data_IF_733986010252
#
_entry.id   IF_733986010252
#
_cell.length_a   1.000
_cell.length_b   1.000
_cell.length_c   1.000
_cell.angle_alpha   90.00
_cell.angle_beta   90.00
_cell.angle_gamma   90.00
#
_symmetry.space_group_name_H-M   'P 1'
#
loop_
_entity.id
_entity.type
_entity.pdbx_description
1 polymer ?
#
# COMPACT_ATOMS: atom_id res chain seq x y z
N UNK A 1 -17.61 -13.01 11.61
CA UNK A 1 -16.43 -12.38 11.55
C UNK A 1 -15.20 -12.44 11.34
N UNK A 2 -14.84 -13.56 10.54
CA UNK A 2 -13.44 -13.53 10.36
C UNK A 2 -12.73 -12.72 9.98
N UNK A 3 -12.10 -12.07 10.88
CA UNK A 3 -10.90 -11.15 10.98
C UNK A 3 -10.13 -11.94 10.03
N UNK A 4 -9.79 -11.45 8.72
CA UNK A 4 -8.27 -11.38 7.78
C UNK A 4 -7.00 -11.37 8.15
N UNK A 5 -6.28 -12.36 8.84
CA UNK A 5 -5.69 -11.97 9.98
C UNK A 5 -3.88 -11.60 9.24
N UNK A 6 -3.65 -10.93 8.73
CA UNK A 6 -2.48 -10.09 8.07
C UNK A 6 -1.82 -10.70 9.45
N UNK A 7 -0.17 -11.57 8.36
CA UNK A 7 0.71 -11.89 9.40
C UNK A 7 1.32 -10.15 10.16
N UNK A 8 1.61 -10.85 11.12
CA UNK A 8 2.29 -9.70 11.58
C UNK A 8 3.74 -9.26 11.05
N UNK A 9 4.16 -8.03 11.14
CA UNK A 9 5.41 -7.64 10.87
C UNK A 9 6.83 -8.05 11.72
N UNK A 10 6.32 -9.20 12.06
CA UNK A 10 7.19 -9.94 13.08
C UNK A 10 8.53 -10.92 11.91
N UNK A 11 10.22 -9.98 12.12
CA UNK A 11 10.49 -11.43 11.21
C UNK A 11 12.17 -9.87 10.92
N UNK A 12 12.02 -8.85 11.57
CA UNK A 12 13.38 -8.58 11.40
C UNK A 12 14.52 -8.38 12.15
N UNK A 13 14.61 -8.41 13.71
CA UNK A 13 14.91 -8.17 14.84
C UNK A 13 15.73 -9.02 15.44
N UNK A 14 16.01 -10.22 15.02
CA UNK A 14 17.43 -11.27 15.82
C UNK A 14 18.25 -11.39 14.72
N UNK A 15 18.40 -10.93 13.36
CA UNK A 15 19.70 -11.50 12.78
C UNK A 15 20.92 -10.59 12.31
N UNK A 16 20.76 -9.23 12.52
CA UNK A 16 22.02 -8.43 13.09
C UNK A 16 23.35 -8.25 13.75
N UNK A 17 23.07 -9.22 14.78
CA UNK A 17 24.10 -8.99 16.15
C UNK A 17 25.21 -10.08 16.15
N UNK A 18 25.70 -10.91 15.26
CA UNK A 18 26.63 -12.02 15.39
C UNK A 18 27.31 -11.98 14.03
N UNK A 19 27.41 -10.77 13.20
CA UNK A 19 28.93 -10.44 11.87
C UNK A 19 29.69 -9.75 12.08
N UNK A 20 30.97 -9.82 13.46
CA UNK A 20 31.32 -8.40 13.61
C UNK A 20 32.64 -9.42 14.32
N UNK A 21 33.43 -9.81 13.80
CA UNK A 21 35.10 -10.09 13.47
C UNK A 21 35.54 -11.02 12.59
N UNK A 22 35.96 -10.51 11.67
CA UNK A 22 36.95 -10.82 10.74
C UNK A 22 37.46 -9.98 9.42
N UNK A 23 38.69 -9.81 10.09
CA UNK A 23 39.78 -8.60 8.83
C UNK A 23 39.41 -8.85 7.25
N UNK A 24 40.23 -7.54 6.98
CA UNK A 24 40.94 -7.41 5.54
C UNK A 24 40.64 -8.29 4.74
N UNK A 25 39.99 -8.18 3.25
CA UNK A 25 40.77 -8.66 2.34
C UNK A 25 39.38 -8.04 1.02
N UNK A 26 39.79 -7.04 0.07
CA UNK A 26 38.84 -6.68 -0.73
C UNK A 26 38.77 -7.94 -1.15
N UNK A 27 37.49 -8.73 -1.05
CA UNK A 27 37.20 -9.57 -1.49
C UNK A 27 35.92 -9.34 -2.36
N UNK A 28 35.86 -9.97 -3.81
CA UNK A 28 35.35 -9.62 -5.06
C UNK A 28 34.06 -10.18 -4.56
N UNK A 29 32.96 -9.22 -3.97
CA UNK A 29 31.62 -9.11 -3.52
C UNK A 29 30.64 -10.75 -4.14
N UNK A 30 30.27 -12.41 -3.46
CA UNK A 30 29.78 -13.09 -4.17
C UNK A 30 28.16 -12.30 -5.14
N UNK A 31 28.34 -13.21 -6.27
CA UNK A 31 26.69 -12.66 -6.73
C UNK A 31 25.68 -13.13 -5.92
N UNK A 32 25.26 -12.08 -5.94
CA UNK A 32 23.80 -11.83 -5.03
C UNK A 32 23.98 -10.97 -3.72
N UNK A 33 24.67 -10.69 -3.11
CA UNK A 33 25.17 -9.69 -1.78
C UNK A 33 24.79 -8.69 -2.39
N UNK A 34 25.37 -7.88 -3.56
CA UNK A 34 24.88 -6.61 -3.81
C UNK A 34 23.41 -6.46 -3.96
N UNK A 35 22.80 -7.44 -4.86
CA UNK A 35 21.10 -7.37 -4.78
C UNK A 35 20.33 -6.96 -3.05
N UNK A 36 21.07 -8.55 -2.05
CA UNK A 36 20.56 -8.58 -0.89
C UNK A 36 20.60 -6.88 -0.54
N UNK A 37 21.74 -6.55 -0.25
CA UNK A 37 22.07 -5.12 0.60
C UNK A 37 21.03 -3.78 -0.14
N UNK A 38 21.03 -4.26 -1.47
CA UNK A 38 20.07 -3.10 -2.15
C UNK A 38 18.94 -3.17 -1.51
N UNK A 39 18.01 -4.73 -1.30
CA UNK A 39 16.85 -5.07 -0.71
C UNK A 39 16.71 -4.25 0.52
N UNK A 40 17.81 -4.33 1.47
CA UNK A 40 17.90 -4.06 2.74
C UNK A 40 18.23 -2.49 2.74
N UNK A 41 18.80 -1.52 1.98
CA UNK A 41 18.58 -0.32 1.53
C UNK A 41 16.89 0.22 1.57
N UNK A 42 16.51 -0.20 0.54
CA UNK A 42 15.36 -0.11 0.11
C UNK A 42 13.86 -0.50 1.24
N UNK A 43 14.45 -1.60 2.16
CA UNK A 43 13.43 -1.90 2.94
C UNK A 43 13.44 -0.61 4.08
N UNK A 44 14.55 -0.91 5.00
CA UNK A 44 15.25 0.42 5.76
C UNK A 44 14.75 1.91 5.29
N UNK A 45 14.72 2.61 3.83
CA UNK A 45 14.24 3.56 3.22
C UNK A 45 12.65 3.55 3.67
N UNK A 46 12.06 2.54 3.23
CA UNK A 46 10.31 2.37 3.28
C UNK A 46 9.92 2.96 4.84
N UNK A 47 10.68 2.15 5.66
CA UNK A 47 10.58 2.43 7.40
C UNK A 47 11.09 3.68 7.31
N UNK A 48 11.98 4.29 7.15
CA UNK A 48 12.12 5.52 7.73
C UNK A 48 11.40 6.83 6.62
N UNK A 49 11.11 6.80 5.73
CA UNK A 49 9.77 7.38 5.03
C UNK A 49 8.43 7.39 5.37
N UNK A 50 8.20 6.23 6.06
CA UNK A 50 7.21 6.00 6.72
C UNK A 50 6.77 6.89 7.87
N UNK A 51 8.16 6.61 8.74
CA UNK A 51 8.31 7.70 10.00
C UNK A 51 8.52 8.78 9.63
N UNK A 52 9.23 9.44 8.79
CA UNK A 52 9.40 11.02 8.78
C UNK A 52 7.83 11.60 7.83
N UNK A 53 7.53 10.78 7.44
CA UNK A 53 6.17 11.21 6.66
C UNK A 53 6.56 12.67 5.55
N UNK A 54 7.85 12.43 5.21
CA UNK A 54 8.78 13.43 4.08
C UNK A 54 10.02 12.96 3.77
N UNK A 55 9.93 13.11 2.59
CA UNK A 55 11.11 12.46 1.61
C UNK A 55 12.31 13.52 1.80
N UNK A 56 11.77 14.95 1.90
CA UNK A 56 13.23 16.03 2.68
C UNK A 56 14.02 15.95 3.89
N UNK A 57 13.09 15.04 4.76
CA UNK A 57 14.07 14.66 5.75
C UNK A 57 14.74 13.84 5.84
N UNK A 58 14.42 12.51 4.79
CA UNK A 58 15.57 11.01 4.72
C UNK A 58 16.61 11.81 4.13
N UNK A 59 17.86 11.35 4.36
CA UNK A 59 19.05 11.34 4.39
C UNK A 59 19.76 9.96 4.00
N UNK A 60 20.89 9.95 3.03
CA UNK A 60 21.48 9.15 2.64
C UNK A 60 22.84 8.42 4.22
N UNK A 61 22.91 9.36 4.70
CA UNK A 61 23.69 8.48 6.44
C UNK A 61 22.67 8.09 7.31
N UNK A 62 21.31 8.40 7.54
CA UNK A 62 20.78 7.82 7.91
C UNK A 62 19.96 7.05 7.93
N UNK A 63 19.72 6.42 6.50
CA UNK A 63 19.76 5.34 5.73
C UNK A 63 20.97 4.10 6.22
N UNK A 64 21.98 4.67 5.63
CA UNK A 64 23.14 3.70 6.27
C UNK A 64 23.33 3.39 6.98
N UNK A 65 23.42 4.74 8.26
CA UNK A 65 23.61 3.99 9.76
C UNK A 65 22.46 3.32 10.11
N UNK A 66 21.06 3.43 9.80
CA UNK A 66 20.03 2.29 9.72
C UNK A 66 20.17 0.90 9.60
N UNK A 67 20.78 0.73 7.90
CA UNK A 67 21.25 -0.40 7.04
C UNK A 67 22.61 -0.99 8.29
N UNK A 68 23.74 -0.03 8.99
CA UNK A 68 24.74 -0.67 9.59
C UNK A 68 25.93 -0.53 8.56
N UNK A 69 25.69 -0.06 7.55
CA UNK A 69 26.84 0.48 6.63
C UNK A 69 27.48 1.81 5.99
N UNK A 70 28.51 1.78 6.00
CA UNK A 70 29.25 3.13 5.19
C UNK A 70 28.39 3.46 4.43
N UNK A 71 28.03 5.28 4.69
CA UNK A 71 27.18 5.92 3.92
C UNK A 71 28.28 5.79 2.27
N UNK A 72 28.88 5.63 1.70
CA UNK A 72 29.89 5.16 0.35
C UNK A 72 29.12 4.21 0.07
N UNK A 73 28.69 2.84 0.77
CA UNK A 73 27.79 2.15 -0.24
C UNK A 73 26.52 2.32 -0.70
N UNK A 74 25.55 3.29 -0.10
CA UNK A 74 24.68 3.37 -0.50
C UNK A 74 24.82 4.23 -1.81
N UNK A 75 25.59 5.28 -1.92
CA UNK A 75 26.13 6.00 -3.18
C UNK A 75 26.76 4.67 -4.17
N UNK A 76 26.78 3.40 -3.62
CA UNK A 76 27.06 2.72 -4.90
C UNK A 76 25.83 1.72 -5.64
N UNK A 77 24.80 2.22 -4.71
CA UNK A 77 23.09 1.65 -5.88
C UNK A 77 22.62 2.47 -5.62
N UNK A 78 22.60 4.07 -5.28
CA UNK A 78 21.97 4.92 -5.53
C UNK A 78 22.54 6.30 -5.59
N UNK A 79 22.64 6.95 -7.04
CA UNK A 79 23.21 8.43 -7.36
C UNK A 79 22.54 9.42 -6.44
N UNK A 80 21.82 9.33 -5.80
CA UNK A 80 21.27 10.12 -5.30
C UNK A 80 20.01 9.98 -3.77
N UNK A 81 19.64 11.30 -3.14
CA UNK A 81 18.59 11.03 -2.61
C UNK A 81 17.06 10.57 -3.30
N UNK A 82 17.14 11.26 -4.11
CA UNK A 82 15.63 11.50 -5.01
C UNK A 82 15.44 10.04 -5.65
N UNK A 83 16.43 9.75 -6.22
CA UNK A 83 16.64 7.79 -6.71
C UNK A 83 16.50 6.89 -5.97
N UNK A 84 17.36 7.02 -4.80
CA UNK A 84 16.83 6.00 -3.44
C UNK A 84 15.09 6.07 -3.27
N UNK A 85 14.93 7.37 -3.05
CA UNK A 85 13.25 7.64 -2.80
C UNK A 85 12.27 7.37 -3.76
N UNK A 86 12.37 7.48 -4.88
CA UNK A 86 11.78 6.59 -5.97
C UNK A 86 11.85 5.33 -6.07
N UNK A 87 12.69 5.18 -5.92
CA UNK A 87 13.08 3.49 -6.19
C UNK A 87 12.52 2.87 -5.19
N UNK A 88 12.85 3.07 -3.69
CA UNK A 88 11.72 2.56 -2.65
C UNK A 88 10.22 2.94 -2.73
N UNK A 89 9.24 4.04 -3.30
CA UNK A 89 7.91 4.17 -3.45
C UNK A 89 7.77 3.11 -4.59
N UNK A 90 8.52 2.88 -5.29
CA UNK A 90 8.22 1.98 -6.70
C UNK A 90 8.48 0.46 -6.35
N UNK A 91 9.23 -0.07 -5.46
CA UNK A 91 8.77 -0.93 -4.57
C UNK A 91 7.89 -1.22 -3.98
N UNK A 92 7.27 -0.16 -2.77
CA UNK A 92 6.28 -0.17 -2.22
C UNK A 92 5.05 -0.33 -2.62
N UNK A 93 5.07 0.53 -4.28
CA UNK A 93 4.13 0.43 -5.30
C UNK A 93 3.92 -1.37 -5.54
N UNK A 94 4.66 -1.94 -6.32
CA UNK A 94 4.96 -3.36 -7.34
C UNK A 94 4.18 -3.92 -5.41
N UNK A 95 5.02 -4.24 -4.42
CA UNK A 95 3.98 -4.78 -2.91
C UNK A 95 2.50 -4.69 -3.29
N UNK A 96 2.17 -3.33 -3.05
CA UNK A 96 0.71 -2.88 -3.07
C UNK A 96 0.20 -3.55 -3.75
N UNK A 97 0.48 -3.49 -5.24
CA UNK A 97 -0.06 -4.05 -6.40
C UNK A 97 -0.72 -5.37 -6.14
N UNK A 98 0.32 -5.89 -5.79
CA UNK A 98 0.21 -7.59 -5.61
C UNK A 98 -0.40 -8.13 -4.77
N UNK A 99 -0.65 -7.52 -3.46
CA UNK A 99 -1.55 -7.69 -2.59
C UNK A 99 -3.09 -7.48 -3.18
N UNK A 100 -3.15 -5.77 -4.16
CA UNK A 100 -4.57 -5.70 -4.30
C UNK A 100 -4.90 -6.80 -5.32
N UNK A 101 -4.45 -7.47 -5.96
CA UNK A 101 -4.59 -8.59 -6.86
C UNK A 101 -5.22 -10.21 -6.01
N UNK A 102 -4.20 -9.83 -5.13
CA UNK A 102 -4.62 -10.72 -4.24
C UNK A 102 -6.06 -10.66 -3.52
N UNK A 103 -6.00 -9.29 -3.10
CA UNK A 103 -7.50 -9.52 -2.52
C UNK A 103 -8.58 -9.73 -3.69
N UNK A 104 -8.13 -9.04 -4.44
CA UNK A 104 -9.92 -8.72 -5.89
C UNK A 104 -9.87 -10.29 -6.18
N UNK A 105 -8.62 -11.61 -6.01
CA UNK A 105 -8.65 -12.58 -6.40
C UNK A 105 -9.83 -13.67 -5.15
N UNK A 106 -9.60 -12.86 -4.52
CA UNK A 106 -10.93 -13.30 -3.04
C UNK A 106 -12.49 -13.80 -3.43
N UNK A 107 -13.04 -13.31 -4.85
CA UNK A 107 -14.08 -13.42 -5.06
C UNK A 107 -13.92 -13.33 -6.50
N UNK A 108 -15.04 -13.86 -7.06
CA UNK A 108 -15.75 -13.72 -8.74
C UNK A 108 -16.43 -13.21 -8.96
N UNK A 109 -17.33 -12.05 -8.07
CA UNK A 109 -17.88 -11.14 -8.35
C UNK A 109 -17.04 -9.82 -8.72
N UNK A 110 -17.41 -9.43 -9.95
CA UNK A 110 -16.63 -7.65 -10.20
C UNK A 110 -16.93 -6.74 -9.27
N UNK A 111 -18.04 -6.43 -8.45
CA UNK A 111 -18.17 -5.59 -7.59
C UNK A 111 -17.75 -5.83 -6.36
N UNK A 112 -17.44 -7.15 -5.77
CA UNK A 112 -16.70 -7.70 -4.71
C UNK A 112 -15.10 -7.67 -5.09
N UNK A 113 -14.66 -8.05 -6.35
CA UNK A 113 -13.41 -8.07 -6.78
C UNK A 113 -12.51 -5.97 -6.00
N UNK A 114 -13.88 -5.05 -6.88
CA UNK A 114 -13.64 -4.17 -6.85
C UNK A 114 -13.61 -3.20 -5.40
N UNK A 115 -14.67 -3.65 -4.41
CA UNK A 115 -14.76 -3.38 -2.83
C UNK A 115 -13.91 -4.18 -2.34
N UNK A 116 -13.02 -5.28 -2.65
CA UNK A 116 -12.28 -5.68 -2.32
C UNK A 116 -11.02 -5.15 -2.07
N UNK A 117 -10.59 -4.28 -3.59
CA UNK A 117 -9.16 -3.86 -3.67
C UNK A 117 -9.55 -2.21 -2.99
N UNK A 118 -10.39 -1.48 -3.14
CA UNK A 118 -10.56 -0.55 -2.68
C UNK A 118 -10.66 -0.44 -0.95
N UNK A 119 -11.07 -1.58 -0.42
CA UNK A 119 -10.59 -1.48 1.70
C UNK A 119 -9.64 -2.23 1.71
N UNK A 120 -8.97 -3.20 0.88
CA UNK A 120 -7.30 -3.09 1.09
C UNK A 120 -6.34 -2.23 1.26
N UNK A 121 -6.48 -0.99 0.07
CA UNK A 121 -5.85 -0.23 -0.28
C UNK A 121 -6.39 1.12 1.10
N UNK A 122 -7.46 1.07 1.18
CA UNK A 122 -7.79 1.96 2.75
C UNK A 122 -7.31 1.45 3.81
N UNK A 123 -7.19 0.13 4.16
CA UNK A 123 -6.42 -0.48 5.35
C UNK A 123 -4.92 -0.54 4.85
N UNK A 124 -4.37 -0.36 4.23
CA UNK A 124 -2.31 -0.33 3.58
C UNK A 124 -2.69 1.19 4.03
N UNK A 125 -2.98 2.41 3.61
CA UNK A 125 -3.21 3.61 3.18
C UNK A 125 -3.10 3.50 5.15
N UNK A 126 -3.93 2.93 5.95
CA UNK A 126 -3.56 3.45 7.50
C UNK A 126 -2.50 2.59 8.36
N UNK A 127 -1.46 1.76 7.65
CA UNK A 127 -1.00 1.01 8.07
C UNK A 127 0.29 1.95 7.96
N UNK A 128 0.30 2.74 6.56
CA UNK A 128 1.29 3.21 6.30
C UNK A 128 1.49 4.42 5.64
N UNK A 129 0.69 5.64 6.40
CA UNK A 129 0.14 6.71 6.25
C UNK A 129 1.08 7.82 6.38
N UNK A 130 2.62 7.28 6.74
CA UNK A 130 3.67 8.17 5.71
C UNK A 130 4.28 8.12 4.62
N UNK A 131 4.01 6.86 4.03
CA UNK A 131 4.55 6.45 2.88
C UNK A 131 3.30 6.84 1.90
N UNK A 132 2.21 7.16 2.19
CA UNK A 132 0.93 7.73 1.55
C UNK A 132 1.57 9.10 0.96
N UNK A 133 1.45 9.94 2.25
CA UNK A 133 1.48 11.22 2.44
C UNK A 133 3.09 12.10 1.55
N UNK A 134 4.29 10.82 1.46
CA UNK A 134 5.38 11.19 0.78
C UNK A 134 4.86 10.76 -0.95
N UNK A 135 4.04 9.55 -1.25
CA UNK A 135 3.59 9.55 -2.87
C UNK A 135 2.79 10.47 -2.90
N UNK A 136 1.69 11.18 -2.40
CA UNK A 136 0.79 11.75 -2.95
C UNK A 136 1.18 13.47 -2.87
N UNK A 137 1.66 13.74 -1.47
CA UNK A 137 1.66 15.57 -1.02
C UNK A 137 3.37 15.93 -1.51
N UNK A 138 4.16 14.92 -1.48
CA UNK A 138 5.81 15.07 -1.77
C UNK A 138 5.83 16.42 -2.73
N UNK A 139 6.83 17.17 -2.70
CA UNK A 139 7.17 18.19 -3.94
C UNK A 139 8.12 16.92 -5.12
N UNK A 140 8.58 15.97 -4.44
CA UNK A 140 8.90 15.00 -5.75
C UNK A 140 7.99 14.78 -6.41
N UNK A 141 6.89 14.45 -6.66
CA UNK A 141 5.86 14.43 -7.63
C UNK A 141 5.91 15.33 -8.40
N UNK A 142 6.35 16.74 -8.46
CA UNK A 142 6.56 17.91 -9.14
C UNK A 142 7.92 17.95 -9.83
N UNK A 143 8.66 17.41 -9.56
CA UNK A 143 9.75 17.32 -9.77
C UNK A 143 10.60 15.86 -10.82
N UNK A 144 9.73 14.69 -10.33
CA UNK A 144 10.33 13.55 -10.91
C UNK A 144 8.18 13.04 -11.77
N UNK A 145 8.60 12.59 -12.90
CA UNK A 145 7.30 11.51 -13.17
C UNK A 145 7.56 9.85 -12.47
N UNK A 146 6.18 9.69 -12.21
CA UNK A 146 6.16 8.60 -11.12
C UNK A 146 5.19 7.73 -12.04
N UNK A 147 5.69 7.14 -13.15
CA UNK A 147 4.84 6.40 -14.00
C UNK A 147 4.00 5.29 -13.39
N UNK A 148 4.64 4.67 -12.28
CA UNK A 148 3.83 3.39 -11.67
C UNK A 148 2.58 4.19 -11.01
N UNK A 149 2.59 5.07 -10.75
CA UNK A 149 1.10 5.64 -10.37
C UNK A 149 0.49 5.55 -11.09
N UNK A 150 0.46 5.86 -12.11
CA UNK A 150 -0.54 5.64 -13.53
C UNK A 150 -1.55 3.85 -13.31
N UNK A 151 -0.69 3.09 -13.21
CA UNK A 151 -0.94 1.46 -13.05
C UNK A 151 -1.95 1.43 -12.07
N UNK A 152 -2.31 1.85 -10.60
CA UNK A 152 -3.41 2.27 -10.44
C UNK A 152 -4.54 2.78 -10.23
N UNK A 153 -3.79 3.16 -11.62
CA UNK A 153 -5.46 4.25 -12.20
C UNK A 153 -6.29 3.25 -13.70
N UNK A 154 -5.17 2.83 -14.15
CA UNK A 154 -5.38 1.62 -15.28
C UNK A 154 -6.05 0.70 -14.69
N UNK A 155 -5.77 -0.43 -13.24
CA UNK A 155 -6.35 -0.87 -13.34
C UNK A 155 -7.79 -1.23 -12.39
N UNK A 156 -7.64 0.29 -11.63
CA UNK A 156 -9.14 0.83 -11.29
C UNK A 156 -10.50 1.11 -12.75
N UNK A 157 -9.93 1.47 -13.47
CA UNK A 157 -10.78 1.89 -14.85
C UNK A 157 -10.92 0.12 -15.34
N UNK A 158 -10.31 -0.83 -15.37
CA UNK A 158 -10.44 -1.96 -15.83
C UNK A 158 -11.18 -2.95 -14.84
N UNK A 159 -10.86 -2.71 -13.53
CA UNK A 159 -12.55 -3.29 -12.70
C UNK A 159 -13.73 -2.41 -13.00
N UNK A 160 -13.59 -1.73 -13.29
CA UNK A 160 -15.33 -0.94 -13.25
C UNK A 160 -15.91 -1.08 -14.55
N UNK A 161 -14.84 -1.49 -15.86
CA UNK A 161 -15.32 -2.07 -16.76
C UNK A 161 -15.80 -3.12 -16.93
N UNK A 162 -14.90 -4.24 -15.74
CA UNK A 162 -15.71 -5.56 -15.50
C UNK A 162 -16.88 -5.54 -14.88
N UNK A 163 -17.37 -4.39 -13.74
CA UNK A 163 -18.55 -4.32 -13.61
C UNK A 163 -19.67 -3.68 -14.58
N UNK A 164 -19.34 -3.20 -15.00
CA UNK A 164 -20.44 -2.77 -16.55
C UNK A 164 -20.69 -3.73 -17.52
N UNK A 165 -19.38 -4.63 -17.98
CA UNK A 165 -19.67 -5.52 -19.20
C UNK A 165 -20.50 -6.60 -18.01
N UNK A 166 -20.44 -6.95 -16.91
CA UNK A 166 -20.91 -7.85 -15.80
C UNK A 166 -22.76 -7.19 -16.08
N UNK A 167 -22.77 -5.87 -15.90
CA UNK A 167 -24.16 -5.97 -16.05
C UNK A 167 -24.57 -5.57 -14.73
N UNK A 168 -23.45 -4.92 -13.59
CA UNK A 168 -23.53 -4.92 -12.40
C UNK A 168 -23.45 -3.44 -12.27
N UNK A 169 -22.92 -2.16 -13.38
CA UNK A 169 -22.85 -1.13 -13.35
C UNK A 169 -23.65 -0.75 -14.43
N UNK A 170 -24.11 1.10 -14.40
CA UNK A 170 -24.35 1.18 -15.59
C UNK A 170 -23.47 1.52 -16.65
N UNK A 171 -24.10 1.42 -18.11
CA UNK A 171 -22.63 1.97 -18.85
C UNK A 171 -22.25 3.27 -19.10
N UNK A 172 -21.16 3.93 -18.56
CA UNK A 172 -20.12 4.66 -18.73
C UNK A 172 -18.81 5.02 -18.92
N UNK A 173 -18.92 6.48 -19.26
CA UNK A 173 -16.99 6.37 -19.39
C UNK A 173 -16.69 5.76 -17.94
N UNK A 174 -15.61 4.56 -18.14
CA UNK A 174 -15.23 3.88 -17.06
C UNK A 174 -14.07 5.15 -16.57
N UNK A 175 -13.09 5.70 -17.12
CA UNK A 175 -12.21 6.55 -17.37
C UNK A 175 -12.55 7.60 -16.12
N UNK A 176 -13.59 8.34 -16.64
CA UNK A 176 -14.06 9.44 -15.63
C UNK A 176 -14.61 8.83 -14.22
N UNK A 177 -15.53 7.76 -14.14
CA UNK A 177 -15.96 6.90 -13.06
C UNK A 177 -14.60 6.42 -12.11
N UNK A 178 -13.63 6.42 -12.83
CA UNK A 178 -12.41 5.69 -12.24
C UNK A 178 -11.67 7.10 -11.66
N UNK A 179 -11.73 8.30 -12.00
CA UNK A 179 -11.20 9.29 -11.77
C UNK A 179 -11.64 10.18 -10.58
N UNK A 180 -13.69 10.13 -10.53
CA UNK A 180 -14.20 10.18 -9.75
C UNK A 180 -14.21 9.26 -8.35
N UNK A 181 -14.17 8.26 -8.52
CA UNK A 181 -13.75 7.58 -7.42
C UNK A 181 -12.60 7.10 -6.73
N UNK A 182 -11.50 7.47 -7.24
CA UNK A 182 -9.84 7.53 -6.91
C UNK A 182 -9.78 8.71 -6.02
N UNK A 183 -10.89 10.13 -6.67
CA UNK A 183 -10.64 11.40 -5.74
C UNK A 183 -11.55 10.56 -4.76
N UNK A 184 -12.53 10.74 -5.03
CA UNK A 184 -13.43 10.53 -3.41
C UNK A 184 -12.68 9.68 -2.48
N UNK A 185 -12.03 8.15 -3.21
CA UNK A 185 -11.55 7.49 -1.80
C UNK A 185 -10.16 7.67 -1.24
N UNK A 186 -9.16 8.78 -2.07
CA UNK A 186 -8.16 9.61 -1.91
C UNK A 186 -9.04 10.74 -0.71
N UNK A 187 -9.46 11.36 -1.16
CA UNK A 187 -9.69 11.91 0.01
C UNK A 187 -10.41 11.77 1.48
N UNK A 188 -11.44 10.59 1.58
CA UNK A 188 -12.00 9.67 2.50
C UNK A 188 -10.35 9.20 3.46
N UNK A 189 -9.38 9.03 2.47
CA UNK A 189 -8.03 8.08 3.29
C UNK A 189 -7.31 8.66 3.97
N UNK A 190 -6.86 10.36 3.07
CA UNK A 190 -6.08 11.06 3.50
C UNK A 190 -6.61 12.10 4.55
N UNK A 191 -7.58 12.30 4.73
CA UNK A 191 -8.34 12.98 5.45
C UNK A 191 -8.64 12.11 6.43
N UNK A 192 -9.16 10.88 6.76
CA UNK A 192 -8.72 10.00 7.82
C UNK A 192 -7.53 10.07 8.71
N UNK A 193 -6.29 10.21 8.08
CA UNK A 193 -4.67 10.12 8.67
C UNK A 193 -4.90 11.61 9.00
N UNK A 194 -5.06 12.80 8.39
CA UNK A 194 -4.96 14.27 8.81
C UNK A 194 -5.75 14.93 9.79
N UNK A 195 -7.43 13.86 10.03
CA UNK A 195 -8.48 14.39 10.65
C UNK A 195 -8.79 13.08 11.38
N UNK A 196 -8.23 12.58 12.35
CA UNK A 196 -8.39 11.10 12.90
C UNK A 196 -9.56 11.34 13.62
N UNK A 197 -9.38 12.32 14.62
CA UNK A 197 -10.61 12.84 15.57
C UNK A 197 -12.33 13.10 15.30
N UNK A 198 -12.32 13.08 13.71
CA UNK A 198 -13.56 13.10 13.16
C UNK A 198 -14.59 11.79 13.34
N UNK A 199 -15.71 11.62 13.43
CA UNK A 199 -16.70 10.88 13.84
C UNK A 199 -16.92 9.97 12.06
N UNK A 200 -15.49 9.73 12.02
CA UNK A 200 -15.70 9.12 10.90
C UNK A 200 -16.67 7.58 10.77
N UNK A 201 -17.21 7.31 9.37
CA UNK A 201 -17.90 5.95 9.86
C UNK A 201 -17.04 5.25 9.80
N UNK A 202 -17.75 3.64 9.59
CA UNK A 202 -16.78 2.19 9.23
C UNK A 202 -16.09 2.52 7.69
N UNK A 203 -14.99 1.97 7.55
CA UNK A 203 -14.18 2.43 5.81
C UNK A 203 -15.45 1.55 4.88
N UNK A 204 -15.45 0.12 5.57
CA UNK A 204 -16.65 -0.33 5.17
C UNK A 204 -17.68 0.15 4.36
N UNK A 205 -18.36 1.04 5.07
CA UNK A 205 -19.72 1.45 5.00
C UNK A 205 -19.24 2.54 4.03
N UNK A 206 -18.24 3.63 4.13
CA UNK A 206 -18.47 4.33 3.23
C UNK A 206 -17.67 3.93 1.74
N UNK A 207 -16.58 3.25 1.39
CA UNK A 207 -16.55 2.93 0.68
C UNK A 207 -17.69 2.05 -0.11
N UNK A 208 -18.31 1.29 0.08
CA UNK A 208 -19.96 0.49 -0.18
C UNK A 208 -21.40 1.90 -0.55
N UNK A 209 -21.11 2.95 0.06
CA UNK A 209 -21.54 4.31 -0.45
C UNK A 209 -20.59 4.93 -1.64
N UNK A 210 -19.77 4.78 -1.86
CA UNK A 210 -18.89 5.42 -2.87
C UNK A 210 -19.26 4.39 -4.35
N UNK A 211 -18.90 3.19 -3.61
CA UNK A 211 -19.49 2.39 -5.00
C UNK A 211 -21.07 2.34 -5.51
N UNK A 212 -21.96 2.94 -4.78
CA UNK A 212 -23.59 3.11 -5.01
C UNK A 212 -23.46 4.29 -5.50
N UNK A 213 -23.09 5.29 -5.79
CA UNK A 213 -23.12 6.87 -5.54
C UNK A 213 -22.37 7.00 -7.05
N UNK A 214 -21.10 6.53 -6.80
CA UNK A 214 -20.00 6.77 -8.06
C UNK A 214 -19.98 5.83 -9.27
N UNK A 215 -20.06 4.62 -9.07
CA UNK A 215 -20.10 3.60 -9.65
C UNK A 215 -21.47 3.05 -10.07
N UNK A 216 -22.38 2.96 -9.87
CA UNK A 216 -23.89 3.10 -9.62
C UNK A 216 -24.20 1.55 -9.61
N UNK A 217 -23.40 0.68 -8.53
CA UNK A 217 -23.94 -0.65 -8.20
C UNK A 217 -25.04 -0.55 -7.23
N UNK A 218 -25.61 -1.75 -7.47
CA UNK A 218 -26.62 -2.21 -6.67
C UNK A 218 -25.85 -2.11 -4.86
N UNK A 219 -26.76 -1.57 -4.02
CA UNK A 219 -26.20 -1.63 -2.74
C UNK A 219 -25.88 -3.03 -2.68
N UNK A 220 -25.07 -3.10 -1.57
CA UNK A 220 -24.80 -4.75 -1.21
C UNK A 220 -25.62 -5.11 0.04
N UNK A 221 -26.31 -6.18 0.20
CA UNK A 221 -26.86 -6.04 1.09
C UNK A 221 -26.55 -6.74 2.25
N UNK A 222 -26.95 -5.64 3.28
CA UNK A 222 -26.39 -5.68 4.59
C UNK A 222 -26.58 -7.26 5.26
N UNK A 223 -25.15 -8.03 5.67
CA UNK A 223 -25.59 -9.61 5.98
C UNK A 223 -25.98 -9.29 6.86
N UNK A 224 -26.93 -10.20 7.38
CA UNK A 224 -27.69 -10.50 8.15
C UNK A 224 -26.42 -11.22 9.30
N UNK A 225 -26.57 -10.22 10.49
CA UNK A 225 -25.77 -10.83 11.55
C UNK A 225 -26.83 -12.19 12.14
N UNK A 226 -25.35 -12.87 11.93
CA UNK A 226 -25.75 -14.47 12.24
C UNK A 226 -26.18 -15.24 13.26
N UNK A 227 -27.60 -15.01 13.19
CA UNK A 227 -28.26 -15.29 14.33
C UNK A 227 -27.57 -16.30 15.26
N UNK A 228 -26.75 -16.28 16.41
CA UNK A 228 -26.60 -16.97 17.57
C UNK A 228 -27.59 -18.32 17.74
N UNK A 229 -26.93 -19.34 17.65
CA UNK A 229 -27.28 -20.81 17.41
C UNK A 229 -27.50 -20.95 19.22
N UNK A 230 -28.96 -20.55 19.75
CA UNK A 230 -28.85 -20.57 20.88
C UNK A 230 -29.18 -22.12 21.32
N UNK A 231 -28.21 -22.51 21.63
CA UNK A 231 -28.24 -23.96 22.78
C UNK A 231 -29.41 -24.12 23.23
N UNK A 232 -30.84 -24.98 22.96
CA UNK A 232 -31.18 -25.56 24.50
C UNK A 232 -30.60 -26.22 26.08
N UNK A 233 -31.09 -25.26 26.59
CA UNK A 233 -30.08 -25.85 28.05
C UNK A 233 -31.03 -26.97 27.83
N UNK A 234 -30.07 -28.27 28.49
CA UNK A 234 -30.84 -29.94 28.96
C UNK A 234 -31.73 -29.95 30.29
N UNK A 235 -32.46 -30.11 30.77
CA UNK A 235 -33.62 -30.35 31.52
C UNK A 235 -33.16 -31.53 32.18
#
# INVERSE_FOLDING_TARGET
MDKISLPPAEGVTQSAARAHARGGGRGRNPRGEGERLRDDILSVTLQLLNELADDQALSLRAVARAVGIAATSVYIHFADRDALVLAALERSHRDLMRSLDEAEASTDDPVGQLRARLLFLGQWVQQHAGLYKVLHESTLNQRTHMAFKEELGERTTAAIRRCMAAGRAPDDDAAAVSLDLRAAVHGAVSMRVNQPDLPWPPLEEQIDRFLVKLVGVAPVPAGRPSRERTTPKPT
#
